data_IF_748926325140
#
_entry.id   IF_748926325140
#
_cell.length_a   1.000
_cell.length_b   1.000
_cell.length_c   1.000
_cell.angle_alpha   90.00
_cell.angle_beta   90.00
_cell.angle_gamma   90.00
#
_symmetry.space_group_name_H-M   'P 1'
#
loop_
_entity.id
_entity.type
_entity.pdbx_description
1 polymer ?
#
# COMPACT_ATOMS: atom_id res chain seq x y z
N UNK A 1 -85.42 -29.10 45.72
CA UNK A 1 -84.62 -29.06 44.60
C UNK A 1 -83.40 -29.52 44.90
N UNK A 2 -82.95 -30.69 44.98
CA UNK A 2 -81.48 -31.12 45.15
C UNK A 2 -80.61 -31.18 46.26
N UNK A 3 -80.57 -31.58 47.30
CA UNK A 3 -79.71 -32.78 47.12
C UNK A 3 -78.12 -32.41 47.72
N UNK A 4 -77.41 -32.08 48.98
CA UNK A 4 -77.18 -33.36 49.84
C UNK A 4 -75.54 -34.26 49.69
N UNK A 5 -74.78 -33.99 50.67
CA UNK A 5 -73.92 -34.97 50.97
C UNK A 5 -72.19 -35.16 49.93
N UNK A 6 -71.24 -35.50 49.99
CA UNK A 6 -70.54 -36.09 52.10
C UNK A 6 -69.27 -35.84 51.49
N UNK A 7 -68.57 -36.31 52.68
CA UNK A 7 -67.25 -36.38 53.23
C UNK A 7 -66.91 -37.73 52.25
N UNK A 8 -65.19 -37.55 52.48
CA UNK A 8 -64.37 -38.83 52.14
C UNK A 8 -62.71 -38.30 51.64
N UNK A 9 -61.48 -38.03 52.31
CA UNK A 9 -60.37 -38.93 52.72
C UNK A 9 -60.02 -39.69 52.02
N UNK A 10 -58.91 -39.25 51.58
CA UNK A 10 -57.46 -39.80 51.35
C UNK A 10 -56.73 -40.03 50.27
N UNK A 11 -55.33 -40.26 50.87
CA UNK A 11 -54.33 -41.07 50.44
C UNK A 11 -53.32 -40.83 49.02
N UNK A 12 -52.42 -40.28 48.95
CA UNK A 12 -50.99 -40.20 48.11
C UNK A 12 -50.45 -41.04 46.77
N UNK A 13 -50.01 -40.22 45.62
CA UNK A 13 -49.02 -41.32 45.08
C UNK A 13 -47.56 -40.25 45.08
N UNK A 14 -46.60 -41.28 45.41
CA UNK A 14 -45.16 -40.33 44.65
C UNK A 14 -45.12 -41.35 43.29
N UNK A 15 -44.19 -40.20 42.39
CA UNK A 15 -43.78 -40.25 41.38
C UNK A 15 -43.06 -38.79 40.84
N UNK A 16 -41.87 -38.39 40.22
CA UNK A 16 -40.60 -39.32 40.55
C UNK A 16 -40.02 -37.87 39.68
N UNK A 17 -38.28 -38.32 40.30
CA UNK A 17 -37.24 -37.13 39.96
C UNK A 17 -36.96 -36.68 38.39
N UNK A 18 -37.21 -35.97 37.76
CA UNK A 18 -36.86 -34.85 36.51
C UNK A 18 -35.66 -34.37 36.65
N UNK A 19 -34.54 -34.44 37.75
CA UNK A 19 -33.66 -33.34 37.55
C UNK A 19 -32.45 -33.85 37.57
N UNK A 20 -32.06 -34.90 36.55
CA UNK A 20 -31.20 -35.55 36.30
C UNK A 20 -30.47 -35.65 34.83
N UNK A 21 -30.86 -34.97 34.41
CA UNK A 21 -30.92 -34.52 32.45
C UNK A 21 -30.35 -33.67 31.75
N UNK A 22 -30.73 -32.32 32.73
CA UNK A 22 -30.39 -30.79 32.47
C UNK A 22 -28.88 -30.68 32.80
N UNK A 23 -28.30 -31.49 34.01
CA UNK A 23 -26.74 -31.27 34.50
C UNK A 23 -26.25 -31.71 33.57
N UNK A 24 -26.17 -32.85 32.87
CA UNK A 24 -25.27 -33.63 32.02
C UNK A 24 -25.13 -32.74 30.63
N UNK A 25 -26.08 -32.32 30.27
CA UNK A 25 -25.78 -31.63 28.91
C UNK A 25 -25.04 -30.17 28.90
N UNK A 26 -25.41 -30.03 30.64
CA UNK A 26 -24.66 -28.23 30.87
C UNK A 26 -22.97 -28.63 30.81
N UNK A 27 -22.91 -29.65 31.40
CA UNK A 27 -21.46 -29.99 31.56
C UNK A 27 -20.68 -30.41 30.11
N UNK A 28 -21.33 -31.30 29.08
CA UNK A 28 -21.11 -31.66 27.90
C UNK A 28 -20.99 -30.35 27.27
N UNK A 29 -21.71 -29.50 26.98
CA UNK A 29 -21.49 -27.99 26.66
C UNK A 29 -20.55 -27.28 27.07
N UNK A 30 -20.29 -27.19 28.16
CA UNK A 30 -19.46 -26.75 29.22
C UNK A 30 -17.51 -26.90 28.37
N UNK A 31 -17.89 -28.72 28.82
CA UNK A 31 -16.26 -29.18 28.03
C UNK A 31 -16.22 -29.07 26.54
N UNK A 32 -17.11 -28.96 26.10
CA UNK A 32 -16.91 -28.44 24.28
C UNK A 32 -16.38 -27.14 24.08
N UNK A 33 -17.05 -25.81 25.28
CA UNK A 33 -16.58 -24.74 25.24
C UNK A 33 -15.32 -24.14 25.58
N UNK A 34 -14.63 -24.97 26.87
CA UNK A 34 -13.41 -25.09 26.92
C UNK A 34 -12.17 -25.66 26.34
N UNK A 35 -12.66 -27.20 25.45
CA UNK A 35 -11.85 -27.40 24.41
C UNK A 35 -11.10 -26.10 23.00
N UNK A 36 -12.87 -25.60 23.05
CA UNK A 36 -12.54 -24.52 21.99
C UNK A 36 -11.81 -23.27 22.13
N UNK A 37 -11.53 -22.89 23.58
CA UNK A 37 -10.47 -22.27 23.93
C UNK A 37 -9.49 -22.31 23.98
N UNK A 38 -9.03 -23.56 23.91
CA UNK A 38 -7.94 -24.44 24.02
C UNK A 38 -6.91 -24.46 22.43
N UNK A 39 -7.59 -23.86 21.43
CA UNK A 39 -6.60 -24.10 20.21
C UNK A 39 -6.79 -23.36 19.20
N UNK A 40 -7.20 -21.77 19.87
CA UNK A 40 -6.79 -20.38 18.83
C UNK A 40 -5.35 -19.61 19.45
N UNK A 41 -4.11 -19.57 18.88
CA UNK A 41 -3.40 -18.36 19.34
C UNK A 41 -4.01 -17.28 18.96
N UNK A 42 -4.94 -17.07 19.81
CA UNK A 42 -5.60 -15.96 20.32
C UNK A 42 -4.98 -14.38 20.39
N UNK A 43 -4.49 -13.72 18.85
CA UNK A 43 -3.88 -12.22 19.35
C UNK A 43 -4.67 -11.51 19.68
N UNK A 44 -4.95 -11.60 21.16
CA UNK A 44 -5.70 -10.18 21.75
C UNK A 44 -4.91 -9.45 21.83
N UNK A 45 -5.44 -8.10 21.67
CA UNK A 45 -5.49 -6.60 21.38
C UNK A 45 -5.52 -6.77 23.22
N UNK A 46 -4.25 -6.55 24.06
CA UNK A 46 -4.60 -6.04 25.21
C UNK A 46 -4.01 -4.73 25.49
N UNK A 47 -5.37 -4.26 25.90
CA UNK A 47 -4.82 -2.94 26.45
C UNK A 47 -4.34 -3.06 27.34
N UNK A 48 -2.83 -2.37 27.04
CA UNK A 48 -1.82 -2.56 28.73
C UNK A 48 -2.13 -0.72 28.41
N UNK A 49 -2.49 -0.43 29.77
CA UNK A 49 -2.04 1.01 30.38
C UNK A 49 -0.55 1.86 30.42
N UNK A 50 -0.53 2.35 29.62
CA UNK A 50 0.77 3.71 29.34
C UNK A 50 1.70 3.38 30.56
N UNK A 51 2.34 2.62 29.19
CA UNK A 51 4.01 2.89 29.33
C UNK A 51 3.79 3.89 27.75
N UNK A 52 4.28 5.07 28.30
CA UNK A 52 4.85 6.10 27.25
C UNK A 52 6.41 5.83 26.91
N UNK A 53 6.21 4.54 25.77
CA UNK A 53 7.52 4.46 25.33
C UNK A 53 7.13 5.54 24.24
N UNK A 54 8.99 5.93 23.73
CA UNK A 54 8.70 7.44 22.78
C UNK A 54 8.44 6.43 21.75
N UNK A 55 8.31 7.29 20.55
CA UNK A 55 7.38 6.51 19.10
C UNK A 55 8.45 6.13 18.00
N UNK A 56 9.35 6.06 18.60
CA UNK A 56 10.61 5.43 17.67
C UNK A 56 10.81 3.81 17.58
N UNK A 57 10.76 3.56 16.46
CA UNK A 57 11.02 2.61 15.68
C UNK A 57 10.23 1.08 16.46
N UNK A 58 9.21 0.46 15.21
CA UNK A 58 9.36 -0.57 15.65
C UNK A 58 9.91 -2.01 15.27
N UNK A 59 10.91 -2.59 16.14
CA UNK A 59 11.91 -3.28 15.66
C UNK A 59 11.83 -4.39 15.09
N UNK A 60 11.83 -4.57 13.88
CA UNK A 60 11.66 -5.70 12.95
C UNK A 60 12.22 -6.78 13.33
N UNK A 61 13.34 -6.68 14.28
CA UNK A 61 14.17 -7.89 15.02
C UNK A 61 13.20 -8.38 15.98
N UNK A 62 12.25 -7.87 15.97
CA UNK A 62 10.87 -9.09 16.94
C UNK A 62 10.16 -9.55 16.84
N UNK A 63 9.81 -9.67 14.97
CA UNK A 63 8.23 -10.40 14.56
C UNK A 63 8.81 -10.87 14.15
N UNK A 64 8.09 -12.93 14.94
CA UNK A 64 8.15 -13.90 14.21
C UNK A 64 7.35 -14.09 12.92
N UNK A 65 7.39 -13.76 11.96
CA UNK A 65 6.69 -14.17 10.94
C UNK A 65 5.71 -15.17 10.88
N UNK A 66 6.79 -16.38 11.07
CA UNK A 66 6.92 -17.72 10.90
C UNK A 66 5.65 -18.07 11.58
N UNK A 67 5.58 -17.50 12.95
CA UNK A 67 4.61 -17.88 13.57
C UNK A 67 3.25 -17.88 13.45
N UNK A 68 3.18 -16.64 12.11
CA UNK A 68 1.50 -16.05 11.98
C UNK A 68 1.28 -17.14 11.13
N UNK A 69 -0.40 -17.38 11.82
CA UNK A 69 -0.89 -18.27 11.22
C UNK A 69 -2.39 -17.72 10.58
N UNK A 70 -2.83 -17.90 9.17
CA UNK A 70 -3.56 -16.95 8.63
C UNK A 70 -5.05 -17.49 8.80
N UNK A 71 -6.05 -17.17 9.43
CA UNK A 71 -7.18 -17.28 9.63
C UNK A 71 -7.95 -18.18 8.18
N UNK A 72 -8.45 -19.14 8.51
CA UNK A 72 -9.47 -19.64 6.78
C UNK A 72 -10.59 -18.75 6.99
N UNK A 73 -10.02 -18.21 5.05
CA UNK A 73 -10.99 -17.56 4.64
C UNK A 73 -12.50 -17.82 4.23
N UNK A 74 -13.35 -17.21 4.81
CA UNK A 74 -14.56 -17.48 4.54
C UNK A 74 -15.05 -17.17 3.94
N UNK A 75 -15.93 -17.18 2.07
CA UNK A 75 -15.95 -16.13 0.77
C UNK A 75 -17.48 -16.38 1.57
N UNK A 76 -18.45 -15.10 1.17
CA UNK A 76 -19.73 -15.15 0.93
C UNK A 76 -20.40 -15.10 -0.50
N UNK A 77 -20.14 -16.23 -0.93
CA UNK A 77 -21.32 -16.81 -2.45
C UNK A 77 -22.19 -15.84 -2.90
N UNK A 78 -22.98 -15.20 -2.14
CA UNK A 78 -23.74 -14.47 -2.31
C UNK A 78 -23.53 -12.90 -2.52
N UNK A 79 -22.43 -12.28 -2.07
CA UNK A 79 -21.75 -11.38 -1.91
C UNK A 79 -21.43 -10.97 -3.73
N UNK A 80 -22.63 -10.13 -4.06
CA UNK A 80 -21.84 -8.89 -5.41
C UNK A 80 -21.06 -8.27 -5.42
N UNK A 81 -20.16 -8.36 -6.41
CA UNK A 81 -18.67 -7.35 -5.90
C UNK A 81 -19.04 -5.93 -6.37
N UNK A 82 -18.63 -5.06 -5.66
CA UNK A 82 -18.40 -4.00 -5.53
C UNK A 82 -17.65 -2.99 -6.71
N UNK A 83 -17.78 -1.92 -6.89
CA UNK A 83 -16.71 -0.87 -7.63
C UNK A 83 -15.81 0.16 -6.75
N UNK A 84 -14.73 -0.29 -6.60
CA UNK A 84 -13.93 0.07 -5.84
C UNK A 84 -13.22 1.34 -6.87
N UNK A 85 -13.28 2.48 -6.13
CA UNK A 85 -13.00 3.41 -6.98
C UNK A 85 -11.31 4.31 -7.08
N UNK A 86 -11.31 4.11 -5.83
CA UNK A 86 -10.25 4.87 -5.05
C UNK A 86 -9.65 4.05 -4.04
N UNK A 87 -8.00 3.72 -3.69
CA UNK A 87 -7.05 3.42 -3.51
C UNK A 87 -7.57 2.53 -2.03
N UNK A 88 -6.76 1.37 -0.93
CA UNK A 88 -7.12 1.03 -0.05
C UNK A 88 -6.31 1.84 0.94
N UNK A 89 -7.33 2.28 1.94
CA UNK A 89 -6.46 2.85 3.05
C UNK A 89 -6.99 2.07 4.43
N UNK A 90 -5.70 2.07 5.32
CA UNK A 90 -5.94 1.43 6.59
C UNK A 90 -6.49 2.35 7.69
N UNK A 91 -7.82 1.87 8.08
CA UNK A 91 -8.18 2.77 9.67
C UNK A 91 -8.22 2.02 10.96
N UNK A 92 -7.50 2.22 11.77
CA UNK A 92 -7.71 2.07 13.16
C UNK A 92 -9.69 2.30 13.82
N UNK A 93 -10.41 3.05 12.80
CA UNK A 93 -12.13 3.32 14.00
C UNK A 93 -12.37 2.50 12.79
N UNK A 94 -12.21 2.12 11.66
CA UNK A 94 -13.02 1.48 10.89
C UNK A 94 -13.22 0.25 11.30
N UNK A 95 -14.61 -0.05 11.88
CA UNK A 95 -15.26 -1.32 12.26
C UNK A 95 -15.71 -2.26 10.78
N UNK A 96 -15.42 -3.68 10.96
CA UNK A 96 -16.10 -4.87 10.32
C UNK A 96 -17.78 -4.67 9.61
N UNK A 97 -18.58 -4.65 11.17
CA UNK A 97 -19.80 -4.32 10.53
C UNK A 97 -20.13 -2.82 10.07
N UNK A 98 -19.28 -1.23 10.38
CA UNK A 98 -19.82 -0.69 9.53
C UNK A 98 -19.48 -0.60 7.99
N UNK A 99 -18.44 -1.72 7.58
CA UNK A 99 -18.35 -1.75 5.99
C UNK A 99 -19.16 -2.99 5.36
N UNK A 100 -20.05 -4.11 6.26
CA UNK A 100 -20.88 -4.86 6.01
C UNK A 100 -22.06 -3.78 5.73
N UNK A 101 -22.66 -3.17 6.63
CA UNK A 101 -23.64 -1.89 6.28
C UNK A 101 -23.74 -1.37 4.74
N UNK A 102 -22.12 -0.67 4.83
CA UNK A 102 -21.76 -0.17 3.10
C UNK A 102 -22.13 -0.85 2.32
N UNK A 103 -21.70 -1.91 2.43
CA UNK A 103 -21.62 -2.94 0.89
C UNK A 103 -23.46 -3.19 1.10
N UNK A 104 -24.31 -3.49 2.07
CA UNK A 104 -25.37 -3.99 2.02
C UNK A 104 -26.81 -2.80 1.65
N UNK A 105 -26.22 -1.41 1.92
CA UNK A 105 -27.11 -0.61 2.09
C UNK A 105 -26.70 0.25 0.64
N UNK A 106 -25.87 0.10 -0.05
CA UNK A 106 -25.64 0.85 -1.08
C UNK A 106 -25.52 0.39 -2.66
N UNK A 107 -26.27 0.75 -3.97
CA UNK A 107 -26.12 -0.06 -4.88
C UNK A 107 -24.62 0.34 -5.90
N UNK A 108 -24.21 1.31 -5.07
CA UNK A 108 -22.21 1.18 -5.56
C UNK A 108 -21.37 2.00 -4.52
N UNK A 109 -21.11 1.46 -3.36
CA UNK A 109 -20.73 1.75 -1.95
C UNK A 109 -19.25 1.90 -2.19
N UNK A 110 -19.05 3.79 -1.60
CA UNK A 110 -17.89 4.23 -1.69
C UNK A 110 -17.20 3.34 -0.49
N UNK A 111 -16.34 2.73 -0.88
CA UNK A 111 -15.37 1.96 0.28
C UNK A 111 -13.82 2.27 -0.59
N UNK A 112 -13.14 3.15 0.64
CA UNK A 112 -11.82 2.90 0.54
C UNK A 112 -10.97 2.92 1.63
N UNK A 113 -11.38 2.19 2.58
CA UNK A 113 -11.90 1.97 3.64
C UNK A 113 -11.61 1.18 4.15
N UNK A 114 -10.46 0.00 5.23
CA UNK A 114 -10.29 -1.01 5.26
C UNK A 114 -9.94 -1.31 6.70
N UNK A 115 -9.95 -2.08 7.90
CA UNK A 115 -9.86 -2.40 9.43
C UNK A 115 -8.02 -2.50 9.24
N UNK A 116 -7.70 -2.14 10.16
CA UNK A 116 -6.24 -2.67 10.76
C UNK A 116 -6.71 -4.74 10.75
N UNK A 117 -5.81 -5.16 10.46
CA UNK A 117 -5.85 -6.68 10.64
C UNK A 117 -6.51 -6.86 9.52
N UNK A 118 -6.82 -6.40 8.46
CA UNK A 118 -7.58 -7.04 7.58
C UNK A 118 -6.74 -7.67 6.58
N UNK A 119 -6.99 -8.64 5.75
CA UNK A 119 -6.49 -9.31 4.66
C UNK A 119 -7.21 -9.47 3.25
N UNK A 120 -6.32 -8.98 1.96
CA UNK A 120 -6.27 -8.90 0.98
C UNK A 120 -5.69 -9.64 0.11
N UNK A 121 -6.81 -10.50 -0.77
CA UNK A 121 -6.36 -12.06 -1.68
C UNK A 121 -6.98 -11.41 -2.73
N UNK A 122 -6.03 -10.96 -3.61
CA UNK A 122 -5.97 -11.44 -5.13
C UNK A 122 -5.81 -12.89 -5.74
N UNK A 123 -7.02 -13.09 -6.02
CA UNK A 123 -7.12 -13.92 -7.14
C UNK A 123 -6.84 -14.58 -8.41
N UNK A 124 -6.71 -15.51 -8.98
CA UNK A 124 -6.21 -15.55 -10.28
C UNK A 124 -6.46 -15.52 -11.47
N UNK A 125 -8.29 -15.09 -10.76
CA UNK A 125 -9.32 -14.83 -12.12
C UNK A 125 -9.31 -12.83 -12.08
N UNK A 126 -8.33 -12.29 -11.38
CA UNK A 126 -8.66 -11.24 -11.45
C UNK A 126 -10.12 -10.65 -10.43
N UNK A 127 -10.09 -11.02 -9.51
CA UNK A 127 -11.24 -10.66 -8.46
C UNK A 127 -10.19 -10.82 -6.68
N UNK A 128 -10.48 -9.31 -6.78
CA UNK A 128 -10.02 -8.92 -5.15
C UNK A 128 -11.02 -9.14 -3.66
N UNK A 129 -10.69 -10.23 -3.14
CA UNK A 129 -12.03 -10.16 -1.92
C UNK A 129 -10.53 -9.66 -0.83
N UNK A 130 -11.52 -9.06 0.16
CA UNK A 130 -10.90 -8.45 1.33
C UNK A 130 -11.86 -8.93 2.27
N UNK A 131 -11.06 -9.45 3.76
CA UNK A 131 -11.19 -10.02 4.69
C UNK A 131 -10.79 -9.38 5.74
N UNK A 132 -11.86 -9.44 6.77
CA UNK A 132 -11.25 -9.11 8.14
C UNK A 132 -10.40 -10.14 8.83
N UNK A 133 -9.90 -9.43 9.92
CA UNK A 133 -8.43 -10.38 10.65
C UNK A 133 -9.54 -11.60 11.12
N UNK A 134 -10.62 -11.94 11.42
CA UNK A 134 -10.66 -13.39 11.54
C UNK A 134 -11.16 -14.04 10.13
N UNK A 135 -10.78 -13.71 9.07
CA UNK A 135 -11.00 -14.50 8.05
C UNK A 135 -12.58 -14.35 7.02
N UNK A 136 -13.42 -13.22 8.04
CA UNK A 136 -14.30 -12.87 7.42
C UNK A 136 -14.85 -12.24 6.22
N UNK A 137 -15.17 -12.81 4.70
CA UNK A 137 -14.80 -11.60 3.93
C UNK A 137 -16.16 -9.85 4.30
N UNK A 138 -15.21 -8.84 3.79
CA UNK A 138 -15.57 -7.84 4.51
C UNK A 138 -16.43 -7.61 2.71
N UNK A 139 -15.92 -7.54 1.96
CA UNK A 139 -16.27 -7.17 0.34
C UNK A 139 -15.31 -7.76 -0.77
N UNK A 140 -15.87 -8.27 -1.96
CA UNK A 140 -15.28 -8.49 -3.10
C UNK A 140 -15.24 -7.36 -4.48
N UNK A 141 -14.27 -7.50 -5.31
CA UNK A 141 -14.21 -6.14 -6.10
C UNK A 141 -13.39 -6.79 -7.40
N UNK A 142 -13.99 -6.60 -8.65
CA UNK A 142 -13.93 -7.14 -9.42
C UNK A 142 -12.86 -6.00 -10.06
N UNK A 143 -11.50 -6.46 -10.38
CA UNK A 143 -10.14 -5.62 -10.73
C UNK A 143 -10.03 -4.99 -12.23
N UNK A 144 -11.13 -5.77 -13.11
CA UNK A 144 -11.36 -4.77 -14.19
C UNK A 144 -12.17 -3.90 -14.39
N UNK A 145 -13.30 -4.10 -13.33
CA UNK A 145 -14.02 -2.66 -13.15
C UNK A 145 -13.75 -1.43 -11.84
N UNK A 146 -12.41 -1.96 -11.66
CA UNK A 146 -11.84 -0.75 -10.37
C UNK A 146 -12.15 0.10 -11.03
N UNK A 147 -11.73 1.75 -10.18
CA UNK A 147 -11.25 2.46 -10.95
C UNK A 147 -9.51 2.70 -10.73
N UNK A 148 -8.71 3.33 -11.57
CA UNK A 148 -7.97 2.92 -12.28
C UNK A 148 -7.06 4.48 -11.01
N UNK A 149 -5.57 4.00 -10.32
CA UNK A 149 -5.25 5.03 -9.63
C UNK A 149 -3.79 4.73 -10.75
N UNK A 150 -2.91 6.41 -10.82
CA UNK A 150 -1.63 5.98 -11.04
C UNK A 150 -0.83 5.30 -9.65
N UNK A 151 0.42 4.56 -10.68
CA UNK A 151 1.87 4.68 -10.35
C UNK A 151 2.38 4.12 -11.41
N UNK A 152 3.97 4.43 -11.02
CA UNK A 152 5.18 4.17 -11.64
C UNK A 152 5.33 3.04 -13.12
N UNK A 153 4.60 1.74 -12.84
CA UNK A 153 3.96 1.07 -13.42
C UNK A 153 2.89 1.24 -14.60
N UNK A 154 1.96 2.13 -14.35
CA UNK A 154 0.42 1.89 -15.04
C UNK A 154 -0.40 2.90 -14.05
N UNK A 155 -1.62 2.93 -14.73
CA UNK A 155 -2.59 3.01 -14.63
C UNK A 155 -3.16 1.51 -13.82
N UNK A 156 -3.02 1.08 -12.70
CA UNK A 156 -3.04 -0.29 -12.08
C UNK A 156 -4.88 -0.39 -11.15
N UNK A 157 -5.91 -1.04 -11.37
CA UNK A 157 -6.81 -0.98 -10.38
C UNK A 157 -6.61 -0.76 -8.71
N UNK A 158 -7.46 -0.13 -8.60
CA UNK A 158 -7.38 0.39 -7.40
C UNK A 158 -7.62 -0.39 -6.08
N UNK A 159 -7.59 -1.58 -6.21
CA UNK A 159 -7.71 -2.91 -5.46
C UNK A 159 -6.52 -2.95 -4.95
N UNK A 160 -5.34 -2.73 -6.00
CA UNK A 160 -4.32 -3.05 -5.82
C UNK A 160 -3.13 -1.99 -5.40
N UNK A 161 -4.08 -1.06 -5.00
CA UNK A 161 -3.55 -0.26 -4.19
C UNK A 161 -3.07 0.03 -2.79
N UNK A 162 -2.42 0.19 -2.12
CA UNK A 162 -2.56 0.32 -0.68
C UNK A 162 -2.00 1.65 0.06
N UNK A 163 -2.48 2.41 0.58
CA UNK A 163 -2.31 3.34 1.89
C UNK A 163 -2.10 2.60 2.91
N UNK A 164 -1.10 2.86 3.77
CA UNK A 164 -0.34 2.43 5.16
C UNK A 164 0.06 3.35 6.27
N UNK A 165 0.22 2.69 7.52
CA UNK A 165 0.49 4.25 8.12
C UNK A 165 1.88 4.83 7.48
N UNK A 166 2.57 5.87 8.02
CA UNK A 166 3.81 5.91 7.77
C UNK A 166 5.08 5.52 8.91
N UNK A 167 6.04 4.98 8.96
CA UNK A 167 7.22 3.89 9.26
C UNK A 167 6.83 2.56 9.56
N UNK A 168 5.47 2.18 8.49
CA UNK A 168 4.89 1.02 8.78
C UNK A 168 6.43 -0.26 8.42
N UNK A 169 6.23 -1.24 8.79
CA UNK A 169 7.23 -2.40 8.68
C UNK A 169 6.89 -3.59 7.62
N UNK A 170 7.14 -3.54 6.12
CA UNK A 170 6.57 -4.84 5.10
C UNK A 170 7.66 -5.79 5.26
N UNK A 171 6.86 -7.31 5.70
CA UNK A 171 7.26 -8.45 5.35
C UNK A 171 6.88 -8.60 4.20
N UNK A 172 8.09 -9.05 3.47
CA UNK A 172 7.54 -9.80 1.89
C UNK A 172 8.16 -11.39 1.82
N UNK A 173 7.32 -11.84 2.26
CA UNK A 173 7.48 -13.53 2.05
C UNK A 173 7.50 -13.92 0.78
N UNK A 174 7.15 -13.42 -0.55
CA UNK A 174 7.16 -13.86 -1.60
C UNK A 174 5.49 -13.85 -2.40
N UNK A 175 4.73 -15.41 -1.41
CA UNK A 175 3.26 -15.75 -1.78
C UNK A 175 2.92 -14.55 -0.82
N UNK A 176 3.02 -14.33 0.33
CA UNK A 176 2.57 -13.20 1.25
C UNK A 176 3.03 -11.72 1.48
N UNK A 177 2.63 -10.89 1.62
CA UNK A 177 3.24 -9.49 2.12
C UNK A 177 2.47 -9.64 3.90
N UNK A 178 3.27 -9.22 4.72
CA UNK A 178 2.56 -8.62 6.04
C UNK A 178 2.90 -7.00 6.16
N UNK A 179 2.01 -6.42 6.80
CA UNK A 179 2.48 -4.76 7.26
C UNK A 179 2.30 -4.74 8.37
N UNK A 180 3.31 -4.37 9.74
CA UNK A 180 3.04 -4.03 10.38
C UNK A 180 3.12 -2.37 10.48
N UNK A 181 2.03 -2.03 12.15
CA UNK A 181 2.39 -0.94 12.76
C UNK A 181 2.80 -0.99 13.58
N UNK A 182 3.57 0.00 14.64
CA UNK A 182 3.49 -0.29 16.18
C UNK A 182 3.35 -1.41 16.77
N UNK A 183 4.18 -2.92 16.09
CA UNK A 183 4.23 -4.07 16.12
C UNK A 183 2.77 -4.89 16.02
N UNK A 184 1.79 -4.20 15.65
CA UNK A 184 0.37 -4.77 15.59
C UNK A 184 0.52 -5.49 14.15
N UNK A 185 0.16 -6.96 13.34
CA UNK A 185 -0.07 -6.51 12.04
C UNK A 185 -1.65 -6.15 11.65
N UNK A 186 -1.61 -4.96 10.52
CA UNK A 186 -2.14 -3.79 10.23
C UNK A 186 -3.17 -4.48 8.70
N UNK A 187 -2.38 -5.23 8.01
CA UNK A 187 -2.59 -5.76 6.64
C UNK A 187 -1.71 -7.44 6.38
N UNK A 188 -2.59 -7.90 5.56
CA UNK A 188 -1.35 -9.23 4.97
C UNK A 188 -2.39 -8.90 4.02
N UNK A 189 -1.95 -9.01 2.40
CA UNK A 189 -1.95 -9.33 1.14
C UNK A 189 -1.39 -10.44 0.30
N UNK A 190 -2.10 -11.14 -0.13
CA UNK A 190 -1.43 -12.56 -0.67
C UNK A 190 -2.31 -12.58 -1.86
N UNK A 191 -1.28 -13.21 -2.53
CA UNK A 191 -2.02 -13.53 -4.77
C UNK A 191 -1.51 -14.56 -4.87
N UNK A 192 -2.58 -15.05 -5.41
CA UNK A 192 -2.62 -16.78 -5.96
C UNK A 192 -1.76 -16.94 -7.29
N UNK A 193 -1.69 -15.48 -8.41
CA UNK A 193 -0.88 -15.84 -9.34
C UNK A 193 0.36 -16.16 -9.03
N UNK A 194 1.43 -16.04 -8.34
CA UNK A 194 2.70 -16.30 -7.40
C UNK A 194 2.61 -18.00 -7.40
N UNK A 195 1.96 -18.50 -6.97
CA UNK A 195 1.53 -19.76 -6.40
C UNK A 195 1.18 -20.55 -7.41
N UNK A 196 0.68 -20.32 -8.71
CA UNK A 196 0.93 -21.21 -9.47
C UNK A 196 2.00 -20.55 -11.56
N UNK A 197 2.38 -21.67 -11.28
CA UNK A 197 3.31 -21.19 -12.71
C UNK A 197 2.72 -20.64 -13.74
N UNK A 198 2.38 -19.30 -14.30
CA UNK A 198 2.09 -18.74 -15.47
C UNK A 198 0.72 -18.46 -15.10
N UNK A 199 0.46 -17.13 -14.28
CA UNK A 199 -0.27 -16.12 -14.70
C UNK A 199 0.53 -14.89 -14.79
N UNK A 200 0.68 -14.50 -15.85
CA UNK A 200 0.43 -12.96 -16.49
C UNK A 200 -0.35 -12.32 -16.16
N UNK A 201 -0.73 -11.82 -15.04
CA UNK A 201 -1.31 -10.33 -14.93
C UNK A 201 -0.62 -9.95 -15.56
N UNK A 202 -1.41 -9.53 -17.21
CA UNK A 202 -0.93 -8.74 -18.33
C UNK A 202 -1.23 -7.62 -17.43
N UNK A 203 0.11 -7.02 -17.00
CA UNK A 203 0.13 -4.96 -17.10
C UNK A 203 -0.09 -5.25 -17.90
N UNK A 204 -1.08 -4.62 -18.65
CA UNK A 204 -1.55 -4.52 -20.29
C UNK A 204 -0.96 -4.61 -20.96
N UNK A 205 0.47 -6.27 -21.37
CA UNK A 205 0.75 -5.89 -22.31
C UNK A 205 0.40 -5.96 -23.62
N UNK A 206 0.11 -4.60 -24.37
CA UNK A 206 -0.27 -4.03 -25.93
C UNK A 206 0.05 -3.05 -25.60
N UNK A 207 1.37 -2.46 -25.46
CA UNK A 207 1.77 -1.42 -26.90
C UNK A 207 1.20 -0.10 -27.21
N UNK A 208 0.69 0.27 -26.28
CA UNK A 208 -0.99 1.12 -26.12
C UNK A 208 -1.05 2.81 -25.31
N UNK A 209 -0.40 2.29 -23.91
CA UNK A 209 0.05 3.39 -22.87
C UNK A 209 0.94 4.12 -23.50
N UNK A 210 1.07 5.16 -23.51
CA UNK A 210 2.52 5.92 -23.46
C UNK A 210 3.21 5.61 -22.55
N UNK A 211 4.94 6.04 -22.65
CA UNK A 211 5.71 5.97 -21.31
C UNK A 211 4.74 6.98 -20.24
N UNK A 212 4.62 6.43 -19.43
CA UNK A 212 4.26 7.66 -18.47
C UNK A 212 5.39 8.58 -17.90
N UNK A 213 6.62 8.07 -18.08
CA UNK A 213 7.93 8.48 -17.80
C UNK A 213 8.15 9.85 -18.95
N UNK A 214 8.15 10.89 -17.83
CA UNK A 214 8.37 12.59 -19.09
C UNK A 214 9.28 12.22 -19.53
N UNK A 215 10.06 12.21 -17.80
CA UNK A 215 12.08 11.92 -18.68
C UNK A 215 12.39 11.01 -17.38
N UNK A 216 12.92 10.23 -17.70
CA UNK A 216 14.26 9.56 -16.64
C UNK A 216 15.27 9.11 -17.35
N UNK A 217 16.17 9.11 -15.74
CA UNK A 217 17.70 8.70 -15.68
C UNK A 217 17.72 7.89 -15.14
N UNK A 218 18.09 6.09 -15.61
CA UNK A 218 18.95 5.13 -15.14
C UNK A 218 19.84 4.68 -15.25
N UNK A 219 20.51 3.91 -14.12
CA UNK A 219 21.78 3.01 -14.57
C UNK A 219 21.41 2.17 -15.65
N UNK A 220 22.42 1.14 -16.02
CA UNK A 220 22.44 -0.23 -16.09
C UNK A 220 22.28 -1.03 -14.94
N UNK A 221 22.41 -2.18 -15.08
CA UNK A 221 22.19 -2.98 -13.55
C UNK A 221 23.31 -3.29 -12.88
N UNK A 222 23.16 -2.76 -12.03
CA UNK A 222 24.15 -2.94 -10.99
C UNK A 222 24.32 -4.54 -10.50
N UNK A 223 25.59 -4.74 -10.76
CA UNK A 223 26.14 -6.55 -10.37
C UNK A 223 26.45 -6.39 -8.64
N UNK A 224 27.28 -5.22 -8.20
CA UNK A 224 27.41 -4.89 -7.05
C UNK A 224 26.50 -5.00 -5.70
N UNK A 225 26.23 -5.62 -5.29
CA UNK A 225 25.69 -5.42 -4.01
C UNK A 225 25.39 -3.69 -3.51
N UNK A 226 24.42 -3.11 -3.79
CA UNK A 226 24.01 -1.25 -3.39
C UNK A 226 23.48 -1.82 -2.00
N UNK A 227 24.24 -0.66 -1.03
CA UNK A 227 24.05 -0.51 0.63
C UNK A 227 23.15 0.85 0.41
N UNK A 228 23.31 1.76 -0.42
CA UNK A 228 22.78 3.36 -0.38
C UNK A 228 22.72 3.82 -1.00
N UNK A 229 21.39 4.34 -1.94
CA UNK A 229 21.27 5.69 -3.32
C UNK A 229 20.49 6.54 -2.08
N UNK A 230 20.82 7.94 -2.13
CA UNK A 230 20.76 9.22 -2.15
C UNK A 230 20.52 10.28 -3.34
N UNK A 231 19.49 11.09 -3.45
CA UNK A 231 19.30 12.26 -4.46
C UNK A 231 18.60 13.19 -3.63
N UNK A 232 18.93 14.43 -3.68
CA UNK A 232 18.54 15.72 -3.61
C UNK A 232 18.04 16.45 -4.27
N UNK A 233 16.85 17.30 -4.43
CA UNK A 233 15.94 18.05 -5.37
C UNK A 233 15.40 19.18 -5.25
N UNK A 234 15.06 20.52 -5.22
CA UNK A 234 13.91 21.06 -5.04
C UNK A 234 12.89 21.01 -5.15
N UNK A 235 11.98 20.94 -4.68
CA UNK A 235 10.52 21.12 -4.76
C UNK A 235 10.09 22.40 -5.92
N UNK A 236 9.97 21.73 -7.58
CA UNK A 236 9.63 22.48 -8.27
C UNK A 236 8.16 23.69 -8.44
N UNK A 237 7.94 24.41 -8.94
CA UNK A 237 6.85 25.40 -8.94
C UNK A 237 5.62 24.39 -9.47
N UNK A 238 4.67 24.65 -8.75
CA UNK A 238 3.54 24.29 -8.85
C UNK A 238 2.62 23.93 -10.52
N UNK A 239 2.12 22.77 -10.98
CA UNK A 239 1.73 23.54 -12.27
C UNK A 239 0.82 24.04 -13.08
N UNK A 240 1.20 25.15 -14.25
CA UNK A 240 0.09 25.86 -14.43
C UNK A 240 -0.39 25.14 -15.19
N UNK A 241 -1.71 25.31 -14.40
CA UNK A 241 -3.31 25.01 -15.26
C UNK A 241 -3.66 26.12 -16.22
N UNK A 242 -3.83 26.04 -17.50
CA UNK A 242 -4.07 26.41 -18.28
C UNK A 242 -5.57 26.46 -18.62
N UNK A 243 -6.46 26.18 -17.84
CA UNK A 243 -7.77 25.83 -17.21
C UNK A 243 -8.65 26.04 -16.37
N UNK A 244 -9.24 26.64 -15.61
CA UNK A 244 -9.84 26.52 -14.31
C UNK A 244 -9.85 25.01 -13.57
N UNK A 245 -9.07 24.59 -12.64
CA UNK A 245 -9.68 23.23 -11.92
C UNK A 245 -11.09 22.92 -12.03
N UNK A 246 -11.56 22.15 -11.93
CA UNK A 246 -13.43 21.07 -12.43
C UNK A 246 -12.83 20.34 -11.16
N UNK A 247 -13.20 20.53 -9.82
CA UNK A 247 -12.64 19.27 -9.06
C UNK A 247 -13.79 18.06 -8.99
N UNK A 248 -13.02 16.92 -9.71
CA UNK A 248 -13.75 15.64 -10.00
C UNK A 248 -13.72 15.37 -11.26
N UNK A 249 -13.61 16.73 -11.98
CA UNK A 249 -12.98 16.12 -13.66
C UNK A 249 -11.58 16.00 -13.60
N UNK A 250 -11.58 14.61 -14.45
CA UNK A 250 -10.65 14.17 -15.07
C UNK A 250 -9.85 15.06 -16.11
N UNK A 251 -10.38 15.52 -17.03
CA UNK A 251 -9.49 16.35 -17.66
C UNK A 251 -8.40 17.53 -16.92
N UNK A 252 -8.41 17.66 -15.66
CA UNK A 252 -7.70 18.43 -15.20
C UNK A 252 -7.29 17.71 -13.78
N UNK A 253 -7.16 16.66 -13.34
CA UNK A 253 -6.81 15.54 -12.59
C UNK A 253 -5.37 14.87 -12.92
N UNK A 254 -4.66 15.71 -13.54
CA UNK A 254 -2.86 15.18 -13.71
C UNK A 254 -2.22 14.93 -12.58
N UNK A 255 -1.93 13.41 -12.29
CA UNK A 255 -1.04 13.18 -11.31
C UNK A 255 0.54 13.55 -12.12
N UNK A 256 1.30 14.14 -10.97
CA UNK A 256 2.67 14.76 -11.63
C UNK A 256 3.51 13.81 -10.16
N UNK A 257 4.63 12.80 -10.60
CA UNK A 257 5.55 12.07 -9.70
C UNK A 257 6.74 12.54 -9.86
N UNK A 258 7.59 12.89 -8.52
CA UNK A 258 8.97 13.44 -8.65
C UNK A 258 9.71 12.19 -7.74
N UNK A 259 10.74 11.51 -8.42
CA UNK A 259 11.00 10.06 -7.62
C UNK A 259 12.75 10.06 -7.50
N UNK A 260 13.02 9.27 -6.80
CA UNK A 260 14.54 8.54 -6.84
C UNK A 260 14.57 7.45 -6.72
N UNK A 261 14.73 6.38 -7.47
CA UNK A 261 13.96 4.51 -6.89
C UNK A 261 15.00 3.64 -6.99
N UNK A 262 15.24 2.46 -6.50
CA UNK A 262 15.80 1.41 -7.05
C UNK A 262 15.23 0.01 -7.22
N UNK A 263 15.42 -0.21 -8.55
CA UNK A 263 14.73 -0.47 -9.35
C UNK A 263 15.05 -2.10 -9.50
N UNK A 264 14.73 -3.33 -8.98
CA UNK A 264 14.93 -4.81 -10.41
C UNK A 264 13.80 -5.49 -10.74
N UNK A 265 12.85 -5.23 -12.00
CA UNK A 265 11.59 -5.52 -12.40
C UNK A 265 11.38 -6.63 -11.94
N UNK A 266 10.21 -6.95 -11.15
CA UNK A 266 9.48 -6.22 -10.85
C UNK A 266 9.53 -5.25 -9.15
N UNK A 267 9.81 -5.36 -9.07
CA UNK A 267 10.47 -4.78 -7.30
C UNK A 267 10.60 -3.33 -7.46
N UNK A 268 10.47 -2.46 -6.50
CA UNK A 268 10.59 -0.79 -6.83
C UNK A 268 10.79 -0.52 -5.50
N UNK A 269 11.67 0.18 -4.73
CA UNK A 269 11.37 1.05 -3.49
C UNK A 269 11.58 2.36 -3.99
N UNK A 270 10.58 3.18 -3.55
CA UNK A 270 11.23 4.74 -4.65
C UNK A 270 10.35 5.55 -3.35
N UNK A 271 11.19 6.88 -2.69
CA UNK A 271 10.68 8.09 -2.23
C UNK A 271 9.98 8.43 -3.37
N UNK A 272 8.67 8.82 -3.14
CA UNK A 272 7.80 9.98 -3.95
C UNK A 272 7.52 11.35 -3.57
N UNK A 273 7.65 12.40 -4.51
CA UNK A 273 6.80 13.82 -4.47
C UNK A 273 5.86 13.81 -5.67
N UNK A 274 4.65 14.27 -4.98
CA UNK A 274 3.62 14.18 -5.79
C UNK A 274 2.86 15.28 -5.99
N UNK A 275 2.19 15.32 -7.16
CA UNK A 275 1.59 16.47 -7.20
C UNK A 275 -0.29 15.76 -7.16
N UNK A 276 -1.07 16.93 -6.46
CA UNK A 276 -2.70 16.98 -6.56
C UNK A 276 -2.76 15.23 -6.05
N UNK A 277 -1.89 15.03 -5.32
CA UNK A 277 -2.60 13.24 -4.85
C UNK A 277 -3.29 14.21 -3.46
N UNK A 278 -4.34 12.58 -3.10
CA UNK A 278 -5.00 12.30 -1.52
C UNK A 278 -3.89 13.41 -0.22
N UNK A 279 -4.00 13.80 0.59
CA UNK A 279 -3.69 13.88 1.83
C UNK A 279 -3.83 13.04 2.76
N UNK A 280 -3.95 12.22 2.87
CA UNK A 280 -3.82 10.78 3.59
C UNK A 280 -5.78 10.47 3.61
N UNK A 281 -5.41 9.20 4.17
CA UNK A 281 -7.05 8.84 4.50
C UNK A 281 -8.28 9.49 4.60
N UNK A 282 -7.89 10.72 5.51
CA UNK A 282 -9.23 11.36 6.13
C UNK A 282 -9.52 12.62 4.90
N UNK A 283 -8.74 12.89 3.59
CA UNK A 283 -9.10 13.69 2.72
C UNK A 283 -9.06 12.80 1.36
N UNK A 284 -10.15 11.95 1.01
CA UNK A 284 -9.96 11.65 -0.62
C UNK A 284 -10.13 12.10 -1.53
N UNK A 285 -10.02 13.76 -1.27
CA UNK A 285 -9.66 14.30 -2.91
C UNK A 285 -9.59 15.78 -2.17
N UNK A 286 -8.02 15.90 -2.34
CA UNK A 286 -7.54 17.50 -1.92
C UNK A 286 -8.42 18.69 -2.70
N UNK A 287 -9.29 19.48 -1.73
CA UNK A 287 -10.07 20.51 -2.40
C UNK A 287 -9.16 21.62 -3.14
N UNK A 288 -7.87 21.78 -2.65
CA UNK A 288 -7.19 22.53 -3.05
C UNK A 288 -5.56 21.50 -3.69
N UNK A 289 -4.82 21.82 -4.66
CA UNK A 289 -3.91 21.44 -5.25
C UNK A 289 -2.69 21.73 -4.40
N UNK A 290 -1.91 20.60 -4.25
CA UNK A 290 -0.98 20.80 -2.95
C UNK A 290 0.11 19.93 -3.67
N UNK A 291 1.25 20.12 -3.30
CA UNK A 291 2.66 18.88 -3.10
C UNK A 291 2.36 17.93 -1.92
N UNK A 292 2.36 16.63 -1.85
CA UNK A 292 2.63 15.74 -1.11
C UNK A 292 3.81 14.70 -1.24
N UNK A 293 4.12 14.22 -0.21
CA UNK A 293 5.25 12.87 -0.14
C UNK A 293 4.69 11.46 0.61
N UNK A 294 4.79 10.74 -0.14
CA UNK A 294 5.07 9.09 0.08
C UNK A 294 6.52 8.56 -0.18
N UNK A 295 6.38 7.20 0.46
CA UNK A 295 7.46 6.27 0.08
C UNK A 295 6.81 5.16 -0.16
N UNK A 296 6.89 4.64 -1.79
CA UNK A 296 6.12 3.61 -2.09
C UNK A 296 6.96 2.46 -2.25
N UNK A 297 6.51 1.14 -2.04
CA UNK A 297 7.02 -0.38 -2.61
C UNK A 297 6.18 -0.79 -3.23
N UNK A 298 7.02 -1.47 -4.24
CA UNK A 298 6.29 -2.61 -5.11
C UNK A 298 6.27 -4.21 -5.08
N UNK A 299 5.51 -4.62 -5.02
CA UNK A 299 5.97 -6.21 -4.27
C UNK A 299 6.01 -6.60 -5.45
N UNK A 300 7.52 -7.13 -5.18
CA UNK A 300 8.45 -7.89 -6.72
C UNK A 300 7.46 -9.23 -6.66
N UNK A 301 6.94 -9.99 -6.43
CA UNK A 301 6.26 -11.26 -6.61
C UNK A 301 4.57 -11.24 -7.09
N UNK A 302 3.90 -10.18 -6.60
CA UNK A 302 2.50 -9.85 -6.74
C UNK A 302 2.36 -8.60 -7.46
N UNK A 303 1.02 -8.12 -7.93
CA UNK A 303 0.75 -6.80 -8.34
C UNK A 303 -0.05 -5.98 -7.47
N UNK A 304 0.66 -5.68 -6.08
CA UNK A 304 0.21 -4.73 -5.14
C UNK A 304 1.27 -3.48 -5.06
N UNK A 305 0.84 -2.85 -4.92
CA UNK A 305 1.43 -1.09 -3.95
C UNK A 305 1.24 -0.59 -2.97
N UNK A 306 1.99 -0.73 -2.32
CA UNK A 306 2.05 0.08 -1.21
C UNK A 306 3.19 1.15 -0.46
N UNK A 307 1.54 2.22 -0.09
CA UNK A 307 3.05 3.48 -0.21
C UNK A 307 2.50 3.89 1.14
N UNK A 308 3.44 4.57 2.15
CA UNK A 308 3.01 5.73 3.16
C UNK A 308 2.26 6.11 3.18
N UNK A 309 1.12 6.73 4.32
CA UNK A 309 0.67 7.75 4.21
C UNK A 309 0.75 9.09 4.11
N UNK A 310 0.36 9.61 2.80
CA UNK A 310 0.87 10.82 2.24
C UNK A 310 0.80 11.71 3.41
N UNK A 311 2.08 13.14 2.88
CA UNK A 311 2.65 14.15 3.85
C UNK A 311 2.03 15.20 2.84
N UNK A 312 1.20 16.42 3.19
CA UNK A 312 1.45 17.27 3.23
C UNK A 312 1.74 18.91 3.87
N UNK A 313 2.09 20.01 3.08
CA UNK A 313 2.68 21.37 3.65
C UNK A 313 4.12 21.34 2.95
N UNK A 314 3.92 20.80 2.08
CA UNK A 314 5.30 20.97 1.12
C UNK A 314 5.14 22.07 0.03
N UNK A 315 6.43 22.88 0.23
CA UNK A 315 6.29 23.93 -0.31
C UNK A 315 7.28 24.18 -1.92
N UNK A 316 7.15 24.86 -2.65
CA UNK A 316 7.60 25.09 -4.04
C UNK A 316 8.91 25.54 -3.85
N UNK A 317 10.35 25.29 -3.82
CA UNK A 317 11.60 26.01 -3.39
C UNK A 317 12.11 25.40 -2.45
N UNK A 318 11.28 24.31 -1.56
CA UNK A 318 11.98 23.99 -0.69
C UNK A 318 12.61 22.34 -1.08
N UNK A 319 13.74 21.94 -0.18
CA UNK A 319 14.92 21.11 -0.67
C UNK A 319 14.46 19.55 -0.23
N UNK A 320 14.19 18.86 -1.17
CA UNK A 320 13.77 17.02 -0.79
C UNK A 320 14.99 16.37 -1.08
N UNK A 321 14.82 15.28 0.17
CA UNK A 321 15.98 14.60 -0.19
C UNK A 321 15.38 13.22 -0.23
N UNK A 322 15.16 12.16 -0.95
CA UNK A 322 15.02 10.92 -1.46
C UNK A 322 15.92 9.65 -1.06
N UNK A 323 16.13 9.07 0.46
CA UNK A 323 17.21 8.42 0.71
C UNK A 323 16.37 6.81 0.74
N UNK A 324 17.43 5.75 0.18
CA UNK A 324 17.19 4.38 0.33
C UNK A 324 18.06 3.82 0.85
N UNK A 325 18.40 2.96 1.73
CA UNK A 325 19.58 1.84 2.39
C UNK A 325 18.96 0.97 2.26
N UNK A 326 19.67 -0.32 1.63
CA UNK A 326 19.36 -1.95 1.50
C UNK A 326 20.49 -2.53 2.36
N UNK A 327 19.75 -3.83 3.28
CA UNK A 327 20.78 -4.50 4.28
C UNK A 327 21.19 -3.67 5.63
N UNK A 328 21.01 -2.46 5.77
CA UNK A 328 21.04 -2.30 6.86
C UNK A 328 20.19 -2.08 7.86
N UNK A 329 20.68 -1.81 9.40
CA UNK A 329 19.70 -2.07 10.78
C UNK A 329 18.91 -2.96 10.91
N UNK A 330 19.02 -4.13 10.72
CA UNK A 330 17.98 -5.43 10.61
C UNK A 330 17.12 -5.24 9.72
N UNK A 331 16.95 -4.20 8.68
CA UNK A 331 16.20 -4.39 7.71
C UNK A 331 17.30 -4.85 6.26
N UNK A 332 16.31 -5.52 5.55
CA UNK A 332 16.72 -5.47 4.03
C UNK A 332 16.60 -4.26 2.77
N UNK A 333 15.71 -3.09 3.52
CA UNK A 333 15.26 -1.98 3.10
C UNK A 333 14.77 -0.62 3.98
N UNK A 334 15.57 0.10 3.69
CA UNK A 334 14.21 1.46 4.41
C UNK A 334 14.75 2.42 3.15
N UNK A 335 13.39 3.08 2.93
CA UNK A 335 12.97 4.09 2.05
C UNK A 335 12.51 5.69 2.80
N UNK A 336 13.04 6.98 2.89
CA UNK A 336 12.47 7.84 3.08
C UNK A 336 12.57 8.84 1.96
N UNK A 337 11.65 9.87 2.10
CA UNK A 337 11.45 10.89 1.38
C UNK A 337 11.55 12.28 2.48
N UNK A 338 11.84 12.84 2.67
CA UNK A 338 12.30 14.26 3.82
C UNK A 338 12.35 15.71 3.48
N UNK A 339 11.57 16.36 3.52
CA UNK A 339 11.43 17.86 3.22
C UNK A 339 12.57 18.41 4.23
N UNK A 340 14.19 19.13 4.07
CA UNK A 340 14.58 19.83 4.26
C UNK A 340 14.48 21.14 4.38
N UNK A 341 13.32 21.85 3.93
CA UNK A 341 13.29 22.90 3.62
C UNK A 341 12.98 23.80 5.28
N UNK A 342 13.30 24.81 5.46
CA UNK A 342 13.17 25.90 6.88
C UNK A 342 11.54 25.50 7.33
N UNK A 343 10.91 25.41 6.63
CA UNK A 343 9.32 24.96 7.02
C UNK A 343 9.39 23.67 7.71
N UNK A 344 10.15 22.59 7.34
CA UNK A 344 9.76 21.41 7.60
C UNK A 344 9.01 20.31 7.63
N UNK A 345 8.47 20.27 6.92
CA UNK A 345 7.66 19.45 5.95
C UNK A 345 7.41 18.05 6.26
N UNK A 346 8.23 17.59 7.25
CA UNK A 346 8.53 16.48 7.36
C UNK A 346 9.06 15.72 6.69
N UNK A 347 8.49 14.03 7.00
CA UNK A 347 9.46 12.89 6.65
C UNK A 347 8.21 12.06 6.30
N UNK A 348 8.45 10.90 4.95
CA UNK A 348 7.51 9.74 4.76
C UNK A 348 9.03 8.80 4.57
N UNK A 349 8.60 7.34 5.46
CA UNK A 349 9.19 6.42 5.36
C UNK A 349 8.34 4.91 5.20
N UNK A 350 9.07 4.09 4.83
CA UNK A 350 8.43 2.80 4.42
C UNK A 350 9.81 1.82 5.22
N UNK A 351 9.92 0.70 5.70
CA UNK A 351 10.32 -0.38 6.52
C UNK A 351 10.63 -1.82 5.72
N UNK A 352 11.51 -2.58 5.23
CA UNK A 352 11.52 -3.66 4.06
C UNK A 352 12.12 -4.39 5.09
N UNK A 353 11.57 -5.26 6.11
CA UNK A 353 11.90 -5.94 7.16
C UNK A 353 12.64 -7.48 6.33
N UNK A 354 14.11 -7.83 6.98
CA UNK A 354 14.58 -8.99 6.79
C UNK A 354 13.64 -10.08 6.80
N UNK A 355 13.64 -10.95 5.74
CA UNK A 355 13.04 -12.02 5.23
C UNK A 355 14.36 -12.90 4.72
N UNK A 356 13.34 -14.33 4.93
CA UNK A 356 14.34 -15.49 4.48
C UNK A 356 13.76 -15.93 3.22
N UNK A 357 12.87 -14.87 2.47
CA UNK A 357 12.44 -15.39 1.58
C UNK A 357 13.22 -15.34 -0.22
N UNK A 358 13.07 -16.26 -1.11
CA UNK A 358 13.39 -16.02 -2.08
C UNK A 358 13.53 -14.93 -3.09
N UNK A 359 12.63 -14.19 -2.98
CA UNK A 359 11.82 -13.45 -3.75
C UNK A 359 11.44 -11.27 -2.95
N UNK A 360 12.83 -11.44 -2.69
CA UNK A 360 12.57 -10.16 -1.33
C UNK A 360 13.52 -9.37 -2.66
N UNK A 361 13.03 -7.78 -2.17
CA UNK A 361 13.59 -6.66 -2.88
C UNK A 361 15.37 -7.32 -3.28
N UNK A 362 15.80 -6.97 -3.85
CA UNK A 362 17.15 -7.77 -4.03
C UNK A 362 18.40 -6.40 -3.86
N UNK A 363 19.51 -6.80 -3.42
CA UNK A 363 20.70 -5.90 -3.45
C UNK A 363 21.43 -5.83 -4.66
N UNK A 364 21.39 -7.01 -5.55
CA UNK A 364 22.17 -6.42 -6.50
C UNK A 364 21.40 -6.74 -8.04
N UNK A 365 21.93 -6.44 -8.94
CA UNK A 365 21.27 -6.00 -10.54
C UNK A 365 20.28 -4.80 -10.30
N UNK A 366 20.19 -4.36 -9.45
CA UNK A 366 19.71 -2.61 -9.11
C UNK A 366 19.94 -2.15 -10.16
N UNK A 367 18.58 -1.35 -10.74
CA UNK A 367 19.17 -0.31 -11.22
C UNK A 367 18.69 1.43 -10.66
N UNK A 368 19.30 2.40 -10.60
CA UNK A 368 19.48 3.31 -9.46
C UNK A 368 18.77 4.15 -10.55
N UNK A 369 17.57 5.33 -10.41
CA UNK A 369 16.31 6.24 -11.19
C UNK A 369 16.35 7.04 -10.76
N UNK A 370 16.12 7.99 -11.65
CA UNK A 370 15.27 9.59 -11.20
C UNK A 370 14.31 10.10 -11.98
N UNK A 371 13.27 10.09 -11.57
CA UNK A 371 12.21 10.23 -12.61
C UNK A 371 11.28 11.36 -12.63
N UNK A 372 10.85 12.15 -13.52
CA UNK A 372 9.41 12.64 -13.45
C UNK A 372 8.44 11.71 -14.35
N UNK A 373 7.20 11.75 -13.90
CA UNK A 373 6.23 10.83 -14.38
C UNK A 373 5.05 11.77 -13.89
N UNK A 374 4.28 11.62 -15.93
CA UNK A 374 3.02 12.16 -15.65
C UNK A 374 1.89 11.41 -16.02
N UNK A 375 0.55 12.04 -15.67
CA UNK A 375 -0.64 11.18 -16.40
C UNK A 375 -1.80 11.88 -16.87
N UNK A 376 -2.03 12.09 -17.94
CA UNK A 376 -3.85 12.11 -18.87
C UNK A 376 -4.60 10.91 -18.21
N UNK A 377 -5.28 11.65 -17.70
CA UNK A 377 -6.50 10.50 -17.58
C UNK A 377 -7.84 10.02 -18.55
N UNK A 378 -7.59 10.77 -19.74
CA UNK A 378 -8.51 10.81 -20.65
C UNK A 378 -7.87 9.97 -22.19
N UNK A 379 -6.61 10.12 -22.40
CA UNK A 379 -6.76 9.05 -24.00
C UNK A 379 -5.40 8.10 -24.12
N UNK A 380 -5.10 6.92 -24.73
CA UNK A 380 -4.33 6.76 -25.20
C UNK A 380 -3.43 7.69 -26.13
N UNK A 381 -3.68 8.47 -26.99
CA UNK A 381 -2.92 9.35 -27.94
C UNK A 381 -3.14 10.79 -28.05
N UNK A 382 -4.14 11.39 -27.43
CA UNK A 382 -4.04 12.87 -28.09
C UNK A 382 -4.60 14.00 -26.86
N UNK A 383 -4.73 13.59 -25.56
CA UNK A 383 -4.90 14.45 -24.14
C UNK A 383 -3.41 15.05 -23.41
N UNK A 384 -2.11 14.43 -23.43
CA UNK A 384 -1.15 15.22 -22.37
C UNK A 384 -1.34 16.32 -22.74
N UNK A 385 -1.64 16.98 -21.64
CA UNK A 385 -1.52 18.65 -21.73
C UNK A 385 -0.37 18.55 -21.33
N UNK A 386 0.84 19.17 -22.37
CA UNK A 386 2.20 19.25 -22.07
C UNK A 386 2.20 20.43 -21.43
N UNK A 387 1.30 21.03 -21.47
CA UNK A 387 1.19 22.78 -20.70
C UNK A 387 0.73 23.00 -19.39
N UNK A 388 0.45 21.63 -18.62
CA UNK A 388 0.58 21.24 -17.00
C UNK A 388 1.27 20.48 -16.44
N UNK A 389 2.34 21.02 -16.69
CA UNK A 389 4.27 20.27 -16.05
C UNK A 389 4.69 21.24 -14.93
N UNK A 390 5.23 20.83 -13.97
CA UNK A 390 5.68 21.81 -13.13
C UNK A 390 6.56 22.27 -13.60
N UNK A 391 7.11 23.59 -12.93
CA UNK A 391 8.71 24.10 -13.48
C UNK A 391 9.88 22.83 -13.25
N UNK A 392 10.86 23.67 -13.64
CA UNK A 392 12.45 22.42 -13.92
C UNK A 392 12.80 22.29 -12.69
N UNK A 393 12.80 20.40 -12.55
CA UNK A 393 13.24 19.70 -11.82
C UNK A 393 14.50 19.43 -11.80
N UNK A 394 15.85 20.15 -10.23
CA UNK A 394 16.98 19.55 -10.43
C UNK A 394 17.71 18.65 -9.50
N UNK A 395 17.79 17.66 -10.15
CA UNK A 395 18.15 16.23 -8.67
C UNK A 395 19.95 16.60 -8.74
N UNK A 396 20.42 16.14 -7.33
CA UNK A 396 21.77 17.12 -7.29
C UNK A 396 22.26 16.11 -6.04
N UNK A 397 23.41 16.18 -5.71
CA UNK A 397 23.93 15.76 -4.26
C UNK A 397 23.67 14.14 -4.12
N UNK A 398 24.13 13.49 -5.26
CA UNK A 398 24.00 12.10 -5.67
C UNK A 398 24.79 11.27 -5.07
N UNK A 399 24.14 10.18 -3.90
CA UNK A 399 25.09 9.64 -3.07
C UNK A 399 24.63 7.53 -3.78
N UNK A 400 25.64 6.95 -4.51
CA UNK A 400 25.26 5.54 -4.51
C UNK A 400 26.32 5.23 -4.15
N UNK A 401 26.73 3.98 -3.32
CA UNK A 401 27.45 3.10 -2.79
C UNK A 401 26.90 1.36 -2.51
N UNK A 402 28.11 1.21 -2.01
CA UNK A 402 27.86 -0.77 -1.70
C UNK A 402 27.66 -0.70 -0.96
N UNK A 403 27.50 -2.01 -0.27
CA UNK A 403 27.05 -2.71 1.13
C UNK A 403 28.44 -2.26 2.21
N UNK A 404 29.23 -2.32 1.54
CA UNK A 404 30.43 -1.61 2.26
C UNK A 404 31.09 -0.39 2.68
N UNK A 405 29.70 0.55 1.80
CA UNK A 405 30.17 1.78 1.75
C UNK A 405 31.16 2.69 0.78
N UNK A 406 31.63 1.77 -0.01
CA UNK A 406 32.28 2.20 -1.36
C UNK A 406 31.38 2.84 -2.12
N UNK A 407 31.97 3.92 -2.73
CA UNK A 407 31.71 5.14 -4.01
C UNK A 407 31.46 4.23 -5.06
N UNK A 408 29.98 3.79 -5.66
CA UNK A 408 29.34 3.17 -7.45
C UNK A 408 29.81 4.16 -7.93
N UNK A 409 29.29 5.77 -7.92
CA UNK A 409 29.00 6.56 -8.96
C UNK A 409 29.88 6.41 -10.37
N UNK A 410 31.46 6.52 -10.00
CA UNK A 410 31.96 5.73 -11.53
C UNK A 410 31.91 5.00 -12.20
N UNK A 411 31.33 3.96 -11.81
CA UNK A 411 31.57 2.96 -12.38
C UNK A 411 29.98 2.40 -12.76
N UNK A 412 29.22 3.27 -12.87
CA UNK A 412 27.91 3.21 -13.70
C UNK A 412 27.41 4.44 -13.31
N UNK A 413 27.31 4.77 -15.39
CA UNK A 413 27.00 6.23 -15.69
C UNK A 413 25.31 5.42 -15.77
N UNK A 414 24.97 6.55 -15.73
CA UNK A 414 23.47 7.04 -16.04
C UNK A 414 23.29 7.68 -17.36
N UNK A 415 22.07 6.50 -18.21
CA UNK A 415 21.23 7.09 -19.11
C UNK A 415 20.13 7.75 -19.30
N UNK A 416 19.96 8.72 -19.65
CA UNK A 416 18.98 9.77 -19.95
C UNK A 416 17.67 9.53 -20.91
N UNK A 417 16.80 9.46 -21.43
CA UNK A 417 15.51 9.42 -22.05
C UNK A 417 14.36 10.83 -21.87
N UNK A 418 13.94 11.14 -22.84
CA UNK A 418 13.19 12.18 -23.05
C UNK A 418 12.19 11.90 -24.18
N UNK A 419 10.68 11.65 -23.77
CA UNK A 419 9.27 11.38 -24.48
C UNK A 419 8.85 12.15 -25.41
N UNK A 420 9.77 12.34 -26.20
CA UNK A 420 9.43 13.65 -27.45
C UNK A 420 8.25 12.99 -28.28
N UNK A 421 7.70 12.00 -28.46
CA UNK A 421 6.39 11.11 -28.89
C UNK A 421 5.48 12.07 -28.18
N UNK A 422 5.25 12.78 -27.20
CA UNK A 422 3.93 13.11 -26.05
C UNK A 422 4.37 13.85 -25.30
N UNK A 423 5.20 14.59 -24.90
CA UNK A 423 5.92 15.59 -24.72
C UNK A 423 6.45 16.44 -25.40
N UNK A 424 6.19 16.76 -26.69
CA UNK A 424 6.87 17.75 -27.23
C UNK A 424 6.85 19.51 -27.36
N UNK A 425 8.10 19.62 -25.92
CA UNK A 425 8.69 20.95 -25.98
C UNK A 425 9.85 21.64 -26.81
N UNK A 426 9.11 22.60 -27.68
CA UNK A 426 10.54 23.35 -28.71
C UNK A 426 11.47 23.77 -27.92
N UNK A 427 11.49 23.74 -26.53
CA UNK A 427 12.90 24.39 -26.00
C UNK A 427 12.86 22.95 -24.46
N UNK A 428 12.64 22.21 -24.30
CA UNK A 428 13.22 21.30 -22.94
C UNK A 428 13.51 20.12 -23.27
N UNK A 429 14.10 19.21 -22.13
CA UNK A 429 14.48 17.89 -22.57
C UNK A 429 15.70 17.67 -21.56
N UNK A 430 15.69 16.40 -20.88
CA UNK A 430 16.69 15.95 -20.07
C UNK A 430 18.55 16.16 -20.52
N UNK A 431 19.15 16.60 -19.54
CA UNK A 431 20.24 16.69 -19.77
C UNK A 431 21.41 15.65 -19.06
N UNK A 432 21.57 14.79 -19.22
CA UNK A 432 22.49 13.66 -18.59
C UNK A 432 23.61 13.33 -19.77
N UNK A 433 24.86 13.66 -19.09
CA UNK A 433 26.39 13.48 -19.43
C UNK A 433 26.28 12.15 -19.58
N UNK A 434 27.27 11.53 -20.54
CA UNK A 434 27.66 9.91 -20.72
C UNK A 434 28.65 9.67 -18.78
N UNK A 435 28.39 10.60 -18.33
CA UNK A 435 29.42 9.86 -16.92
C UNK A 435 28.13 10.32 -16.11
N UNK A 436 28.39 9.71 -14.64
CA UNK A 436 27.13 10.37 -13.86
C UNK A 436 27.01 11.77 -12.96
N UNK A 437 26.30 11.77 -13.52
CA UNK A 437 25.77 13.54 -13.56
C UNK A 437 25.85 13.81 -12.11
N UNK A 438 26.67 14.87 -12.03
CA UNK A 438 26.80 16.25 -10.83
C UNK A 438 25.30 16.49 -10.43
N UNK A 439 24.86 16.79 -11.51
CA UNK A 439 22.93 16.98 -11.38
C UNK A 439 22.90 16.69 -12.49
N UNK A 440 21.14 16.19 -12.27
CA UNK A 440 20.65 16.01 -13.52
C UNK A 440 18.95 17.27 -13.38
N UNK A 441 19.10 18.06 -14.46
CA UNK A 441 17.84 18.47 -14.92
C UNK A 441 16.50 18.04 -15.48
N UNK A 442 15.20 17.66 -15.09
CA UNK A 442 14.16 17.50 -15.62
C UNK A 442 13.82 18.83 -16.31
N UNK A 443 13.65 19.36 -17.82
CA UNK A 443 13.59 20.71 -18.44
C UNK A 443 11.75 20.41 -18.62
N UNK A 444 11.33 21.25 -17.59
CA UNK A 444 9.35 21.26 -17.81
C UNK A 444 8.97 22.40 -18.41
#
# INVERSE_FOLDING_TARGET
MCRSHARERSVSKNRGNDTMKTLKVSIILLVFLLAAMMMVPMVSAIEQSTVIASPNQTNASTIDVSKIQLPQLIYDKNQTPIVMNDEMSLDPNIQSTQIARMVEGASNPAISKIPFGAIIHHSIDGITTVFDSTGKQLFTADDSKAGLVSTFKGRVPATHVQEVPDKSVIYDMGNVLYVFSNNMLILTVTDDSISGKNSALTASSSSTISPQWIEWGSTNAIPTAVGQFISQWNVPTKPTLTKSLVIGSVYYDSSLEIWNGLENDPSLLQPVLEWYMKDGYQIPSPSTPQWTMATWYVWGSGNSFIHSTRTSGIYSGDQMQGNIQLNTLGYDGIASITDLGNQGGGSSTLFLAKSSAPIRMPTTNLQAEIVLEGWDPTTPLGGLNSQYLCGPITFQSFVLKDSNGNNLISNYPMSGYYNTNYWNPSTYGLSISNLWPTSITLGT
#
